data_IF_977215664945
#
_entry.id   IF_977215664945
#
_cell.length_a   1.000
_cell.length_b   1.000
_cell.length_c   1.000
_cell.angle_alpha   90.00
_cell.angle_beta   90.00
_cell.angle_gamma   90.00
#
_symmetry.space_group_name_H-M   'P 1'
#
loop_
_entity.id
_entity.type
_entity.pdbx_description
1 polymer ?
#
# COMPACT_ATOMS: atom_id res chain seq x y z
N UNK A 1 -18.86 12.86 -7.69
CA UNK A 1 -18.67 12.02 -6.94
C UNK A 1 -17.46 11.25 -7.37
N UNK A 2 -16.01 11.66 -7.36
CA UNK A 2 -14.66 10.85 -8.54
C UNK A 2 -15.14 9.49 -8.03
N UNK A 3 -14.91 8.32 -8.93
CA UNK A 3 -14.54 6.78 -8.93
C UNK A 3 -13.29 6.59 -7.44
N UNK A 4 -13.94 6.32 -6.56
CA UNK A 4 -13.12 5.77 -5.38
C UNK A 4 -12.87 4.56 -5.79
N UNK A 5 -12.87 3.87 -7.22
CA UNK A 5 -13.24 2.48 -7.35
C UNK A 5 -12.19 1.37 -6.63
N UNK A 6 -12.12 1.07 -6.12
CA UNK A 6 -11.48 -0.43 -5.95
C UNK A 6 -9.94 -0.54 -5.60
N UNK A 7 -9.10 0.67 -5.59
CA UNK A 7 -8.09 1.05 -5.51
C UNK A 7 -7.51 0.77 -4.19
N UNK A 8 -8.31 1.15 -2.80
CA UNK A 8 -8.10 0.10 -1.56
C UNK A 8 -8.02 -1.33 -1.34
N UNK A 9 -8.81 -1.83 -2.26
CA UNK A 9 -8.62 -3.12 -1.96
C UNK A 9 -6.97 -3.84 -2.87
N UNK A 10 -6.45 -2.87 -3.93
CA UNK A 10 -5.17 -3.43 -4.56
C UNK A 10 -4.16 -3.08 -3.27
N UNK A 11 -4.21 -2.05 -2.74
CA UNK A 11 -3.38 -1.83 -1.71
C UNK A 11 -3.05 -2.60 -0.25
N UNK A 12 -4.53 -3.02 -0.47
CA UNK A 12 -4.40 -4.28 1.01
C UNK A 12 -3.92 -5.10 0.23
N UNK A 13 -4.00 -5.99 -0.54
CA UNK A 13 -3.28 -6.97 -1.18
C UNK A 13 -1.81 -6.91 -1.29
N UNK A 14 -1.33 -5.14 -1.55
CA UNK A 14 -0.50 -5.26 -1.66
C UNK A 14 0.77 -5.47 -0.20
N UNK A 15 -0.07 -4.93 0.82
CA UNK A 15 0.64 -4.95 1.95
C UNK A 15 0.53 -6.54 2.57
N UNK A 16 -0.66 -6.93 2.60
CA UNK A 16 -0.56 -8.37 2.73
C UNK A 16 0.54 -9.27 2.31
N UNK A 17 0.52 -9.04 0.70
CA UNK A 17 1.85 -9.71 0.12
C UNK A 17 3.27 -9.30 1.08
N UNK A 18 3.51 -8.11 1.16
CA UNK A 18 4.93 -7.62 1.68
C UNK A 18 5.04 -8.24 2.87
N UNK A 19 3.75 -8.16 3.47
CA UNK A 19 3.92 -8.93 5.23
C UNK A 19 4.65 -10.43 4.72
N UNK A 20 3.75 -11.19 3.98
CA UNK A 20 4.13 -12.54 3.70
C UNK A 20 5.56 -12.52 3.72
N UNK A 21 6.14 -11.75 2.24
CA UNK A 21 7.25 -11.65 1.79
C UNK A 21 8.47 -11.32 2.92
N UNK A 22 8.30 -10.39 3.23
CA UNK A 22 8.96 -10.22 4.72
C UNK A 22 9.23 -11.11 6.22
N UNK A 23 7.79 -12.04 6.26
CA UNK A 23 7.98 -13.02 7.22
C UNK A 23 8.80 -14.23 6.42
N UNK A 24 8.33 -14.40 5.71
CA UNK A 24 9.01 -15.38 4.57
C UNK A 24 11.22 -15.43 4.32
N UNK A 25 11.50 -13.99 4.77
CA UNK A 25 12.76 -13.71 4.35
C UNK A 25 13.75 -13.28 5.79
N UNK A 26 12.73 -13.10 6.72
CA UNK A 26 12.85 -12.86 8.20
C UNK A 26 14.22 -13.87 9.33
N UNK A 27 14.52 -14.66 8.90
CA UNK A 27 16.21 -14.83 9.14
C UNK A 27 17.05 -14.14 8.51
N UNK A 28 17.27 -13.85 7.19
CA UNK A 28 17.66 -12.89 6.65
C UNK A 28 17.84 -11.39 7.80
N UNK A 29 16.61 -10.79 7.53
CA UNK A 29 16.54 -9.82 8.03
C UNK A 29 17.32 -9.61 9.20
N UNK A 30 17.45 -10.47 10.57
CA UNK A 30 17.71 -10.84 11.51
C UNK A 30 19.63 -10.78 11.41
N UNK A 31 19.64 -11.78 10.78
CA UNK A 31 21.03 -11.27 9.71
C UNK A 31 21.48 -10.04 9.77
N UNK A 32 20.82 -9.42 9.14
CA UNK A 32 21.55 -7.50 8.61
C UNK A 32 21.28 -7.02 10.39
N UNK A 33 21.18 -7.28 11.25
CA UNK A 33 21.40 -6.73 12.16
C UNK A 33 20.31 -5.80 13.01
N UNK A 34 18.77 -5.82 12.31
CA UNK A 34 17.59 -5.30 12.48
C UNK A 34 17.49 -6.19 14.04
N UNK A 35 17.03 -5.09 14.89
CA UNK A 35 16.42 -5.28 16.30
C UNK A 35 14.81 -5.98 16.17
N UNK A 36 14.55 -7.17 16.95
CA UNK A 36 13.38 -7.56 17.45
C UNK A 36 12.01 -6.65 17.35
N UNK A 37 12.50 -5.18 17.68
CA UNK A 37 11.70 -4.23 17.79
C UNK A 37 11.51 -3.48 16.23
N UNK A 38 12.42 -3.35 15.64
CA UNK A 38 11.93 -3.27 14.36
C UNK A 38 11.39 -4.22 13.61
N UNK A 39 11.40 -5.37 13.46
CA UNK A 39 10.56 -6.12 13.10
C UNK A 39 9.31 -6.04 13.41
N UNK A 40 8.85 -6.33 14.83
CA UNK A 40 7.89 -5.98 15.41
C UNK A 40 6.97 -5.08 14.41
N UNK A 41 7.30 -3.65 14.38
CA UNK A 41 7.27 -2.37 14.54
C UNK A 41 6.31 -2.72 12.30
N UNK A 42 7.67 -3.05 11.92
CA UNK A 42 7.21 -3.64 10.63
C UNK A 42 6.18 -4.69 10.82
N UNK A 43 5.96 -5.59 11.18
CA UNK A 43 5.14 -6.75 11.41
C UNK A 43 3.14 -5.69 11.39
N UNK A 44 3.45 -5.16 12.86
CA UNK A 44 2.43 -3.94 13.04
C UNK A 44 2.00 -2.95 12.07
N UNK A 45 3.07 -2.67 11.62
CA UNK A 45 2.48 -1.58 10.32
C UNK A 45 1.99 -2.17 9.02
N UNK A 46 2.33 -3.17 8.43
CA UNK A 46 1.50 -4.29 7.40
C UNK A 46 0.17 -4.67 7.99
N UNK A 47 -0.09 -5.00 8.81
CA UNK A 47 -1.34 -5.07 9.70
C UNK A 47 -2.29 -4.01 9.58
N UNK A 48 -1.44 -2.99 10.38
CA UNK A 48 -2.56 -1.84 10.80
C UNK A 48 -2.62 -1.70 9.12
N UNK A 49 -1.87 -0.71 8.54
CA UNK A 49 -2.35 -0.62 6.98
C UNK A 49 -3.25 -1.54 6.25
N UNK A 50 -2.82 -2.64 6.02
CA UNK A 50 -3.91 -3.64 5.39
C UNK A 50 -5.37 -3.35 5.61
N UNK A 51 -5.99 -3.48 7.15
CA UNK A 51 -6.76 -3.24 8.07
C UNK A 51 -7.39 -1.70 7.38
N UNK A 52 -6.67 -0.87 7.48
CA UNK A 52 -7.17 0.59 7.38
C UNK A 52 -7.36 0.91 5.84
N UNK A 53 -7.15 0.23 4.50
CA UNK A 53 -7.58 0.25 3.74
C UNK A 53 -8.45 -0.41 3.00
N UNK A 54 -8.59 -1.71 4.36
CA UNK A 54 -10.01 -2.51 4.17
C UNK A 54 -11.13 -1.99 4.56
N UNK A 55 -11.17 -1.50 5.57
CA UNK A 55 -12.13 -0.24 6.49
C UNK A 55 -12.17 1.03 5.85
N UNK A 56 -11.71 0.94 4.93
CA UNK A 56 -11.68 2.26 4.25
C UNK A 56 -11.23 3.19 4.97
N UNK A 57 -10.56 3.31 6.00
CA UNK A 57 -9.89 4.45 6.82
C UNK A 57 -8.66 5.35 6.10
N UNK A 58 -8.15 4.64 5.39
CA UNK A 58 -7.11 5.15 4.64
C UNK A 58 -7.48 4.60 2.99
N UNK A 59 -6.87 5.57 2.18
CA UNK A 59 -6.36 5.41 0.58
C UNK A 59 -5.78 5.81 -0.31
N UNK A 60 -5.91 5.41 -1.85
CA UNK A 60 -4.72 5.76 -2.43
C UNK A 60 -5.51 6.33 -3.44
N UNK A 61 -4.92 7.56 -4.26
CA UNK A 61 -5.45 8.32 -5.40
C UNK A 61 -4.46 8.29 -6.76
N UNK A 62 -5.46 8.24 -7.58
CA UNK A 62 -4.37 8.31 -8.84
C UNK A 62 -5.04 9.64 -9.58
N UNK A 63 -4.40 10.94 -9.29
CA UNK A 63 -4.51 11.95 -9.85
C UNK A 63 -3.91 12.60 -11.16
N UNK A 64 -4.57 13.01 -12.44
CA UNK A 64 -4.16 13.48 -13.55
C UNK A 64 -4.67 14.67 -13.68
N UNK A 65 -3.23 16.06 -13.75
CA UNK A 65 -3.89 17.17 -14.21
C UNK A 65 -3.71 18.22 -15.32
N UNK A 66 -4.34 18.42 -15.00
CA UNK A 66 -4.30 19.19 -16.99
C UNK A 66 -4.47 20.94 -16.73
N UNK A 67 -3.73 21.34 -17.64
CA UNK A 67 -3.37 22.73 -18.19
C UNK A 67 -5.59 23.25 -18.04
N UNK A 68 -5.72 24.40 -17.68
CA UNK A 68 -7.46 24.72 -18.34
C UNK A 68 -7.49 25.06 -20.07
N UNK A 69 -8.80 24.85 -20.36
CA UNK A 69 -8.82 24.40 -21.67
C UNK A 69 -8.07 23.10 -22.34
N UNK A 70 -7.52 22.42 -21.82
CA UNK A 70 -7.16 21.20 -22.30
C UNK A 70 -8.13 20.53 -22.74
N UNK A 71 -8.53 19.74 -23.93
CA UNK A 71 -9.79 18.71 -24.40
C UNK A 71 -8.91 17.40 -24.84
N UNK A 72 -9.57 16.61 -24.71
CA UNK A 72 -9.49 14.73 -25.46
C UNK A 72 -8.14 14.31 -24.54
N UNK A 73 -8.34 14.22 -23.24
CA UNK A 73 -7.38 13.52 -22.35
C UNK A 73 -7.77 12.23 -22.29
N UNK A 74 -6.88 11.29 -23.11
CA UNK A 74 -7.32 10.00 -23.00
C UNK A 74 -6.16 9.00 -22.54
N UNK A 75 -6.45 8.58 -21.14
CA UNK A 75 -5.59 8.02 -20.27
C UNK A 75 -6.07 6.71 -20.37
N UNK A 76 -4.76 5.93 -21.10
CA UNK A 76 -4.50 4.29 -21.07
C UNK A 76 -4.12 4.23 -19.97
N UNK A 77 -4.06 2.62 -19.31
CA UNK A 77 -3.47 1.93 -17.94
C UNK A 77 -3.29 0.80 -18.45
#
# INVERSE_FOLDING_TARGET
MIDMGKYYKHYAITLNRWRKNFIDVLPKVKEMGYSQAFINMWEFYFLYCEAGFLERNIGDVQLVFAKSGTRDININY
#
